data_IF_456716821871
#
_entry.id   IF_456716821871
#
_cell.length_a   1.000
_cell.length_b   1.000
_cell.length_c   1.000
_cell.angle_alpha   90.00
_cell.angle_beta   90.00
_cell.angle_gamma   90.00
#
_symmetry.space_group_name_H-M   'P 1'
#
loop_
_entity.id
_entity.type
_entity.pdbx_description
1 polymer ?
#
# COMPACT_ATOMS: atom_id res chain seq x y z
N UNK A 1 -16.34 25.19 8.93
CA UNK A 1 -15.15 25.92 9.25
C UNK A 1 -14.05 25.29 7.69
N UNK A 2 -12.99 26.07 7.11
CA UNK A 2 -12.55 26.10 5.99
C UNK A 2 -11.68 25.09 5.65
N UNK A 3 -12.00 24.66 4.50
CA UNK A 3 -10.80 23.02 4.50
C UNK A 3 -9.48 23.56 4.32
N UNK A 4 -8.93 24.78 4.41
CA UNK A 4 -7.67 25.23 4.72
C UNK A 4 -7.09 25.09 6.40
N UNK A 5 -7.51 25.43 7.05
CA UNK A 5 -7.81 25.62 8.55
C UNK A 5 -7.90 23.85 9.19
N UNK A 6 -8.64 23.21 8.69
CA UNK A 6 -8.83 21.99 8.55
C UNK A 6 -7.35 21.08 8.49
N UNK A 7 -6.59 21.05 7.65
CA UNK A 7 -5.66 20.75 6.74
C UNK A 7 -4.63 21.06 7.73
N UNK A 8 -4.55 22.55 7.88
CA UNK A 8 -3.35 22.71 9.47
C UNK A 8 -3.61 22.33 10.39
N UNK A 9 -4.93 22.18 11.05
CA UNK A 9 -5.45 21.41 12.30
C UNK A 9 -4.44 20.22 12.42
N UNK A 10 -4.55 19.51 10.82
CA UNK A 10 -4.18 18.21 10.74
C UNK A 10 -2.49 17.68 10.86
N UNK A 11 -1.74 19.25 10.15
CA UNK A 11 -0.45 19.24 10.71
C UNK A 11 0.10 19.71 11.78
N UNK A 12 -0.64 20.69 12.65
CA UNK A 12 -0.58 20.58 14.06
C UNK A 12 -0.43 19.39 15.15
N UNK A 13 -1.69 18.85 14.35
CA UNK A 13 -2.01 17.61 15.29
C UNK A 13 -0.81 16.38 15.16
N UNK A 14 -0.09 16.45 13.75
CA UNK A 14 0.89 15.50 13.56
C UNK A 14 1.99 15.88 14.22
N UNK A 15 2.65 17.09 13.81
CA UNK A 15 3.56 18.12 14.63
C UNK A 15 3.20 17.66 16.22
N UNK A 16 2.53 17.71 16.81
CA UNK A 16 1.93 17.56 18.36
C UNK A 16 2.45 16.29 18.70
N UNK A 17 2.89 15.06 17.91
CA UNK A 17 3.15 13.69 17.93
C UNK A 17 1.92 13.08 19.01
N UNK A 18 0.62 13.42 19.04
CA UNK A 18 -0.28 13.27 19.90
C UNK A 18 -1.04 12.39 19.05
N UNK A 19 -1.45 11.54 19.81
CA UNK A 19 -2.25 9.97 18.79
C UNK A 19 -3.90 10.41 18.95
N UNK A 20 -4.34 11.47 20.04
CA UNK A 20 -5.53 11.76 19.94
C UNK A 20 -6.05 12.98 19.39
N UNK A 21 -5.11 13.87 19.30
CA UNK A 21 -5.27 15.16 18.37
C UNK A 21 -5.66 14.68 16.84
N UNK A 22 -4.62 13.80 16.85
CA UNK A 22 -4.49 13.41 14.68
C UNK A 22 -5.60 12.45 15.17
N UNK A 23 -6.18 11.46 15.40
CA UNK A 23 -7.15 11.08 15.46
C UNK A 23 -8.61 11.93 15.37
N UNK A 24 -8.58 12.80 16.25
CA UNK A 24 -9.79 13.96 15.56
C UNK A 24 -9.35 14.94 14.52
N UNK A 25 -8.53 15.33 14.23
CA UNK A 25 -7.96 15.97 13.00
C UNK A 25 -8.33 15.25 12.04
N UNK A 26 -8.03 13.71 11.78
CA UNK A 26 -8.46 12.87 10.94
C UNK A 26 -10.02 12.75 10.50
N UNK A 27 -10.78 12.76 11.79
CA UNK A 27 -12.28 12.94 10.95
C UNK A 27 -12.79 13.69 10.17
N UNK A 28 -12.55 15.06 10.22
CA UNK A 28 -12.45 15.96 9.34
C UNK A 28 -12.91 15.19 7.72
N UNK A 29 -13.50 16.03 7.26
CA UNK A 29 -13.43 16.12 5.51
C UNK A 29 -12.18 16.33 4.91
N UNK A 30 -11.48 17.55 5.13
CA UNK A 30 -10.17 17.75 4.71
C UNK A 30 -9.04 16.90 5.16
N UNK A 31 -8.95 15.63 5.61
CA UNK A 31 -8.31 14.20 5.36
C UNK A 31 -8.33 13.89 4.17
N UNK A 32 -9.63 14.06 3.54
CA UNK A 32 -9.71 13.25 1.73
C UNK A 32 -9.06 14.13 0.87
N UNK A 33 -9.19 16.10 1.09
CA UNK A 33 -8.13 16.37 0.41
C UNK A 33 -6.70 16.49 0.43
N UNK A 34 -6.19 16.45 1.66
CA UNK A 34 -5.17 16.12 1.96
C UNK A 34 -4.46 14.82 1.40
N UNK A 35 -4.96 13.71 2.02
CA UNK A 35 -4.97 12.27 1.41
C UNK A 35 -4.86 12.28 -0.02
N UNK A 36 -4.77 13.06 -0.86
CA UNK A 36 -5.53 12.88 -1.66
C UNK A 36 -4.34 14.24 -2.44
N UNK A 37 -4.08 14.64 -2.08
CA UNK A 37 -2.56 15.84 -2.06
C UNK A 37 -1.30 15.31 -1.55
N UNK A 38 -1.60 13.82 -0.54
CA UNK A 38 -0.48 13.18 -0.35
C UNK A 38 0.02 12.14 -1.25
N UNK A 39 -0.82 11.65 -1.40
CA UNK A 39 -0.68 10.73 -2.59
C UNK A 39 -0.38 11.17 -3.84
N UNK A 40 -1.02 12.49 -4.56
CA UNK A 40 -0.27 12.90 -5.38
C UNK A 40 1.29 13.30 -5.24
N UNK A 41 1.32 14.49 -4.57
CA UNK A 41 2.46 14.91 -4.32
C UNK A 41 3.65 13.69 -4.29
N UNK A 42 3.42 12.99 -3.17
CA UNK A 42 4.60 11.58 -2.33
C UNK A 42 4.13 10.79 -3.40
N UNK A 43 3.24 10.49 -4.15
CA UNK A 43 3.27 9.19 -5.30
C UNK A 43 4.40 9.74 -6.47
N UNK A 44 4.25 11.14 -6.67
CA UNK A 44 4.66 11.70 -7.64
C UNK A 44 6.77 11.79 -7.60
N UNK A 45 7.04 12.25 -5.88
CA UNK A 45 7.99 12.71 -5.18
C UNK A 45 8.55 11.14 -5.68
N UNK A 46 7.83 9.99 -5.03
CA UNK A 46 8.46 8.62 -4.65
C UNK A 46 8.95 7.81 -6.03
N UNK A 47 7.91 8.44 -7.39
CA UNK A 47 8.32 7.92 -8.54
C UNK A 47 9.29 8.37 -9.27
N UNK A 48 9.58 9.41 -8.90
CA UNK A 48 10.79 10.43 -9.14
C UNK A 48 11.97 9.80 -8.56
N UNK A 49 11.97 9.68 -6.96
CA UNK A 49 13.10 8.90 -6.33
C UNK A 49 13.35 7.45 -7.29
N UNK A 50 12.21 6.26 -7.75
CA UNK A 50 12.68 5.12 -8.21
C UNK A 50 13.32 5.27 -9.95
N UNK A 51 13.10 6.34 -10.08
CA UNK A 51 13.91 6.51 -11.58
C UNK A 51 15.50 6.89 -10.96
N UNK A 52 15.36 8.04 -10.02
CA UNK A 52 16.38 8.00 -9.71
C UNK A 52 17.67 6.75 -8.80
N UNK A 53 16.84 5.91 -7.74
CA UNK A 53 17.39 4.60 -7.21
C UNK A 53 16.56 3.61 -7.97
N UNK A 54 16.78 3.11 -9.25
CA UNK A 54 16.20 2.20 -9.36
C UNK A 54 16.53 0.44 -8.86
N UNK A 55 17.82 0.69 -7.36
CA UNK A 55 17.77 -0.90 -6.91
C UNK A 55 16.45 -0.61 -5.55
N UNK A 56 16.16 0.50 -5.12
CA UNK A 56 14.88 0.98 -4.28
C UNK A 56 13.58 0.19 -5.08
N UNK A 57 14.09 0.74 -6.10
CA UNK A 57 12.56 0.14 -7.02
C UNK A 57 12.39 -1.09 -7.47
N UNK A 58 13.64 -2.42 -7.60
CA UNK A 58 13.40 -3.16 -7.53
C UNK A 58 13.57 -3.63 -6.71
N UNK A 59 13.94 -3.64 -5.57
CA UNK A 59 13.66 -4.66 -4.23
C UNK A 59 12.86 -4.22 -3.08
N UNK A 60 12.33 -2.88 -2.83
CA UNK A 60 11.45 -2.44 -1.74
C UNK A 60 10.91 -3.77 -1.60
N UNK A 61 9.46 -3.43 -2.16
CA UNK A 61 8.07 -4.32 -2.27
C UNK A 61 8.62 -5.89 -2.11
N UNK A 62 9.40 -6.65 -3.08
CA UNK A 62 9.88 -7.79 -3.20
C UNK A 62 10.44 -8.08 -1.66
N UNK A 63 11.24 -7.22 -1.17
CA UNK A 63 12.19 -7.57 0.36
C UNK A 63 10.96 -7.58 1.25
N UNK A 64 9.96 -6.71 1.63
CA UNK A 64 9.16 -6.19 2.28
C UNK A 64 8.11 -7.86 2.53
N UNK A 65 7.43 -8.42 1.33
CA UNK A 65 7.14 -9.52 1.10
C UNK A 65 7.92 -10.86 1.55
N UNK A 66 8.92 -11.23 0.86
CA UNK A 66 9.93 -12.05 1.55
C UNK A 66 10.38 -12.12 2.87
N UNK A 67 10.72 -10.89 3.37
CA UNK A 67 10.84 -10.76 5.03
C UNK A 67 9.54 -11.61 5.90
N UNK A 68 8.44 -10.77 5.63
CA UNK A 68 7.17 -11.19 6.16
C UNK A 68 6.46 -12.42 5.92
N UNK A 69 6.27 -12.82 4.80
CA UNK A 69 6.29 -14.24 4.58
C UNK A 69 6.93 -15.51 4.83
N UNK A 70 8.83 -15.22 5.30
CA UNK A 70 9.31 -15.92 6.17
C UNK A 70 9.16 -16.04 7.50
N UNK A 71 9.31 -14.19 8.37
CA UNK A 71 8.84 -14.12 9.45
C UNK A 71 7.33 -15.08 9.75
N UNK A 72 6.30 -15.03 9.05
CA UNK A 72 5.49 -15.57 9.39
C UNK A 72 5.20 -17.11 9.18
N UNK A 73 5.89 -18.27 8.27
CA UNK A 73 6.15 -19.19 8.53
C UNK A 73 6.85 -20.12 9.54
N UNK A 74 8.12 -19.00 10.13
CA UNK A 74 8.42 -19.33 11.10
C UNK A 74 7.90 -19.26 12.57
N UNK A 75 7.50 -17.84 12.65
CA UNK A 75 6.22 -18.26 13.93
C UNK A 75 5.30 -19.32 13.72
N UNK A 76 4.84 -19.78 12.89
CA UNK A 76 3.77 -20.92 12.46
C UNK A 76 4.89 -22.49 13.26
N UNK A 77 6.15 -22.41 12.28
CA UNK A 77 6.53 -23.18 12.50
C UNK A 77 7.31 -23.60 14.35
N UNK A 78 7.46 -22.47 14.67
CA UNK A 78 8.19 -22.31 16.16
C UNK A 78 6.99 -22.53 16.73
N UNK A 79 5.49 -22.48 16.79
CA UNK A 79 4.35 -22.60 16.96
C UNK A 79 4.20 -24.52 17.65
N UNK A 80 4.26 -25.02 16.00
CA UNK A 80 4.10 -26.00 15.91
C UNK A 80 5.28 -26.80 16.99
N UNK A 81 6.58 -26.41 17.46
CA UNK A 81 7.83 -26.77 17.97
C UNK A 81 7.02 -26.52 19.91
N UNK A 82 6.71 -25.54 20.02
CA UNK A 82 6.09 -25.05 21.27
C UNK A 82 5.41 -25.81 21.67
N UNK A 83 4.33 -26.21 20.51
CA UNK A 83 3.44 -26.87 21.46
C UNK A 83 3.45 -28.16 21.50
N UNK A 84 4.19 -28.97 20.50
CA UNK A 84 4.42 -30.34 20.20
C UNK A 84 5.57 -30.88 21.55
N UNK A 85 6.55 -30.00 21.55
CA UNK A 85 8.01 -30.16 22.26
C UNK A 85 7.46 -29.90 23.94
N UNK A 86 7.15 -28.44 24.08
CA UNK A 86 7.70 -27.76 25.27
C UNK A 86 5.64 -27.62 26.07
N UNK A 87 4.95 -28.55 25.29
CA UNK A 87 3.22 -28.67 25.69
C UNK A 87 2.85 -26.93 26.49
N UNK A 88 3.49 -25.96 25.54
CA UNK A 88 3.42 -24.70 25.30
C UNK A 88 3.00 -23.87 24.18
N UNK A 89 1.89 -22.88 24.55
CA UNK A 89 1.43 -22.64 23.53
C UNK A 89 1.79 -20.58 23.58
N UNK A 90 2.39 -20.39 23.02
CA UNK A 90 2.16 -18.71 23.13
C UNK A 90 0.97 -17.99 22.56
N UNK A 91 -0.12 -17.22 23.13
CA UNK A 91 -1.21 -16.86 22.39
C UNK A 91 -1.03 -15.40 20.95
N UNK A 92 0.07 -14.77 21.15
CA UNK A 92 0.44 -14.15 19.83
C UNK A 92 0.87 -15.03 18.60
N UNK A 93 1.24 -16.27 18.60
CA UNK A 93 1.40 -17.13 17.78
C UNK A 93 0.29 -17.18 16.66
N UNK A 94 -0.67 -16.89 16.64
CA UNK A 94 -2.15 -17.16 16.43
C UNK A 94 -2.73 -15.85 15.48
N UNK A 95 -2.36 -14.39 16.41
CA UNK A 95 -2.42 -12.90 16.31
C UNK A 95 -1.61 -12.12 15.22
N UNK A 96 0.12 -12.20 15.65
CA UNK A 96 0.88 -11.69 14.94
C UNK A 96 0.65 -12.07 13.12
N UNK A 97 1.21 -13.67 12.97
CA UNK A 97 1.15 -14.06 11.64
C UNK A 97 -0.22 -13.49 10.43
N UNK A 98 -1.59 -13.10 10.87
CA UNK A 98 -2.23 -12.19 10.38
C UNK A 98 -1.75 -10.97 10.09
N UNK A 99 -1.41 -10.03 10.61
CA UNK A 99 -0.86 -8.76 10.82
C UNK A 99 0.13 -8.71 9.71
N UNK A 100 1.11 -9.79 10.07
CA UNK A 100 2.31 -9.55 9.43
C UNK A 100 1.75 -10.44 7.49
N UNK A 101 0.41 -11.30 7.62
CA UNK A 101 0.12 -11.48 5.95
C UNK A 101 -0.34 -10.80 5.53
N UNK A 102 -1.02 -9.42 6.53
CA UNK A 102 -1.70 -7.85 6.26
C UNK A 102 -0.46 -7.50 5.37
N UNK A 103 0.52 -6.84 6.17
CA UNK A 103 1.59 -6.23 5.74
C UNK A 103 1.94 -6.98 4.25
N UNK A 104 2.31 -8.09 4.17
CA UNK A 104 2.78 -8.99 2.74
C UNK A 104 1.78 -8.82 1.43
N UNK A 105 0.45 -8.89 2.09
CA UNK A 105 -0.82 -8.79 0.88
C UNK A 105 -0.74 -7.36 0.38
N UNK A 106 -0.42 -6.32 1.46
CA UNK A 106 -0.50 -4.74 1.06
C UNK A 106 0.56 -4.35 -0.23
N UNK A 107 1.49 -5.12 -0.06
CA UNK A 107 2.99 -4.59 -0.30
C UNK A 107 3.07 -5.35 -1.66
N UNK A 108 2.51 -6.74 -1.68
CA UNK A 108 2.15 -7.21 -2.79
C UNK A 108 1.55 -7.29 -3.86
N UNK A 109 -0.05 -6.26 -3.24
CA UNK A 109 -0.20 -5.59 -4.22
C UNK A 109 0.30 -4.53 -5.03
N UNK A 110 0.35 -3.47 -3.83
CA UNK A 110 1.60 -2.70 -4.74
C UNK A 110 2.89 -3.65 -5.96
N UNK A 111 3.02 -4.11 -5.49
CA UNK A 111 3.89 -4.83 -6.39
C UNK A 111 3.45 -5.32 -7.86
N UNK A 112 2.25 -5.78 -7.69
CA UNK A 112 1.58 -6.61 -8.85
C UNK A 112 0.62 -5.28 -9.44
N UNK A 113 0.49 -4.13 -8.79
CA UNK A 113 0.43 -2.92 -9.75
C UNK A 113 1.48 -2.55 -10.59
N UNK A 114 2.82 -2.65 -9.83
CA UNK A 114 3.85 -2.28 -10.85
C UNK A 114 4.28 -3.26 -12.04
N UNK A 115 3.63 -4.37 -11.60
CA UNK A 115 3.82 -5.51 -12.94
C UNK A 115 2.91 -5.94 -13.89
N UNK A 116 1.64 -5.14 -13.48
CA UNK A 116 0.17 -5.19 -14.01
C UNK A 116 -0.27 -6.29 -14.20
N UNK A 117 -0.14 -7.34 -12.76
CA UNK A 117 -0.29 -8.63 -12.76
C UNK A 117 -2.46 -8.73 -12.75
N UNK A 118 -2.80 -7.70 -12.20
CA UNK A 118 -3.66 -7.27 -11.46
C UNK A 118 -4.99 -7.92 -12.86
N UNK A 119 -6.04 -8.82 -12.23
CA UNK A 119 -6.87 -9.42 -13.17
C UNK A 119 -7.14 -8.05 -14.06
N UNK A 120 -7.36 -8.96 -15.48
CA UNK A 120 -7.69 -8.12 -16.61
C UNK A 120 -8.23 -8.68 -17.45
N UNK A 121 -9.34 -7.96 -18.05
CA UNK A 121 -9.46 -8.80 -19.53
C UNK A 121 -8.53 -8.32 -20.61
N UNK A 122 -7.59 -8.77 -21.31
CA UNK A 122 -6.14 -8.66 -21.65
C UNK A 122 -6.70 -9.31 -23.16
N UNK A 123 -7.23 -10.50 -23.17
CA UNK A 123 -8.15 -10.44 -24.41
C UNK A 123 -9.12 -9.53 -25.33
N UNK A 124 -9.70 -9.11 -24.54
CA UNK A 124 -11.08 -8.15 -25.29
C UNK A 124 -9.68 -7.38 -25.14
N UNK A 125 -8.81 -6.06 -24.40
CA UNK A 125 -8.57 -5.04 -24.39
C UNK A 125 -7.51 -5.32 -25.71
N UNK A 126 -6.75 -6.28 -26.29
CA UNK A 126 -5.93 -6.40 -26.65
C UNK A 126 -6.28 -6.42 -28.21
N UNK A 127 -7.68 -6.30 -28.73
CA UNK A 127 -8.23 -6.33 -29.78
C UNK A 127 -9.31 -5.36 -30.03
N UNK A 128 -8.98 -4.62 -29.22
CA UNK A 128 -9.35 -2.82 -29.41
C UNK A 128 -8.60 -2.02 -30.38
N UNK A 129 -9.42 -0.90 -30.61
CA UNK A 129 -8.36 -0.07 -31.49
C UNK A 129 -7.45 0.62 -30.79
N UNK A 130 -6.84 0.90 -31.26
CA UNK A 130 -5.36 1.93 -30.38
C UNK A 130 -5.71 2.78 -29.39
N UNK A 131 -6.96 3.85 -29.88
CA UNK A 131 -7.32 4.86 -28.38
C UNK A 131 -8.25 4.35 -27.41
N UNK A 132 -8.99 3.43 -28.08
CA UNK A 132 -9.85 2.60 -26.90
C UNK A 132 -8.84 1.50 -25.91
N UNK A 133 -7.58 1.24 -26.28
CA UNK A 133 -6.66 0.51 -25.20
C UNK A 133 -5.94 1.73 -24.43
N UNK A 134 -5.60 2.68 -25.30
CA UNK A 134 -5.68 3.45 -24.13
C UNK A 134 -6.52 4.33 -23.19
N UNK A 135 -7.58 4.57 -23.71
CA UNK A 135 -8.90 4.92 -22.46
C UNK A 135 -8.74 3.67 -21.40
N UNK A 136 -9.14 2.50 -21.76
CA UNK A 136 -8.84 1.56 -20.84
C UNK A 136 -7.30 1.93 -19.50
N UNK A 137 -6.60 2.02 -20.50
CA UNK A 137 -4.71 2.26 -19.36
C UNK A 137 -5.42 3.43 -18.60
N UNK A 138 -5.50 4.52 -19.40
CA UNK A 138 -6.34 5.91 -18.31
C UNK A 138 -7.04 5.26 -17.31
N UNK A 139 -7.92 4.82 -17.95
CA UNK A 139 -9.46 4.38 -16.86
C UNK A 139 -9.00 3.31 -15.49
N UNK A 140 -7.64 2.36 -15.69
CA UNK A 140 -6.80 1.95 -14.29
C UNK A 140 -6.38 2.14 -13.86
N UNK A 141 -5.71 3.77 -14.40
CA UNK A 141 -5.01 4.39 -13.71
C UNK A 141 -5.70 5.75 -12.97
N UNK A 142 -7.26 6.17 -13.18
CA UNK A 142 -7.86 7.03 -12.33
C UNK A 142 -8.35 5.62 -11.53
N UNK A 143 -8.80 4.64 -11.67
CA UNK A 143 -9.55 3.52 -10.69
C UNK A 143 -8.50 3.60 -9.08
N UNK A 144 -7.27 2.91 -9.93
CA UNK A 144 -6.31 2.91 -8.76
C UNK A 144 -5.45 3.31 -7.78
N UNK A 145 -5.35 5.37 -8.51
CA UNK A 145 -5.20 6.21 -7.37
C UNK A 145 -6.19 6.50 -6.61
N UNK A 146 -7.54 6.26 -7.58
CA UNK A 146 -8.95 6.49 -6.38
C UNK A 146 -8.59 5.70 -5.29
N UNK A 147 -8.74 4.47 -5.41
CA UNK A 147 -8.67 3.22 -4.70
C UNK A 147 -7.33 3.22 -3.71
N UNK A 148 -6.44 4.31 -4.11
CA UNK A 148 -4.88 4.21 -3.27
C UNK A 148 -5.50 5.31 -1.99
N UNK A 149 -5.97 6.41 -2.84
CA UNK A 149 -6.02 7.12 -1.67
C UNK A 149 -7.50 6.97 -0.87
N UNK A 150 -8.28 6.19 -1.03
CA UNK A 150 -9.52 5.47 -0.37
C UNK A 150 -8.75 4.38 0.57
N UNK A 151 -8.18 3.54 0.51
CA UNK A 151 -7.26 2.97 1.78
C UNK A 151 -6.54 3.63 1.77
N UNK A 152 -5.92 4.22 1.72
CA UNK A 152 -4.81 5.26 2.30
C UNK A 152 -5.34 6.08 3.73
N UNK A 153 -6.24 7.08 3.30
CA UNK A 153 -7.20 7.47 4.07
C UNK A 153 -7.59 7.01 5.37
N UNK A 154 -8.44 5.64 4.83
CA UNK A 154 -9.25 4.84 5.87
C UNK A 154 -8.13 3.96 6.72
N UNK A 155 -7.85 3.62 6.22
CA UNK A 155 -5.90 3.09 7.13
C UNK A 155 -5.21 3.72 7.73
N UNK A 156 -5.44 5.29 7.46
CA UNK A 156 -4.62 6.40 8.46
C UNK A 156 -5.31 6.42 9.47
N UNK A 157 -6.61 6.61 9.49
CA UNK A 157 -7.89 6.90 10.42
C UNK A 157 -7.95 5.66 11.32
N UNK A 158 -7.52 4.38 10.79
CA UNK A 158 -7.65 2.92 11.70
C UNK A 158 -6.74 2.68 12.72
N UNK A 159 -5.30 3.62 11.93
CA UNK A 159 -4.29 3.32 12.91
C UNK A 159 -3.71 4.22 13.59
N UNK A 160 -4.56 5.54 13.64
CA UNK A 160 -4.40 6.88 14.58
C UNK A 160 -5.35 6.46 15.43
N UNK A 161 -6.91 6.04 15.12
CA UNK A 161 -7.91 5.18 16.04
C UNK A 161 -7.04 4.39 17.06
N UNK A 162 -6.22 2.99 16.32
CA UNK A 162 -5.89 2.27 17.05
C UNK A 162 -4.40 2.44 18.17
N UNK A 163 -3.92 3.49 17.99
CA UNK A 163 -3.47 4.41 18.65
C UNK A 163 -3.23 5.11 19.60
N UNK A 164 -4.67 5.92 19.54
CA UNK A 164 -5.07 6.68 20.66
C UNK A 164 -5.91 6.03 21.63
N UNK A 165 -6.27 5.01 21.23
CA UNK A 165 -6.91 3.58 21.78
C UNK A 165 -5.82 2.61 23.01
N UNK A 166 -4.60 2.78 22.67
CA UNK A 166 -3.28 1.99 22.78
C UNK A 166 -3.75 0.79 22.76
N UNK A 167 -4.61 0.37 21.75
CA UNK A 167 -4.86 -1.23 21.61
C UNK A 167 -3.46 -1.81 20.97
N UNK A 168 -3.57 -3.00 21.96
CA UNK A 168 -2.48 -4.19 22.14
C UNK A 168 -3.00 -5.08 21.33
N UNK A 169 -1.82 -5.93 20.94
CA UNK A 169 -2.37 -7.07 19.98
C UNK A 169 -2.79 -7.91 20.84
N UNK A 170 -3.53 -8.79 20.79
CA UNK A 170 -4.21 -9.88 21.50
C UNK A 170 -2.83 -11.24 21.49
N UNK A 171 -2.83 -11.45 22.57
CA UNK A 171 -1.51 -12.87 23.19
C UNK A 171 -0.75 -11.75 23.42
N UNK A 172 -0.08 -10.24 23.56
CA UNK A 172 0.91 -10.00 23.89
C UNK A 172 0.69 -8.65 25.09
N UNK A 173 2.03 -8.52 25.77
CA UNK A 173 2.18 -7.74 26.68
C UNK A 173 1.96 -6.29 26.37
N UNK A 174 3.00 -5.92 25.20
CA UNK A 174 3.22 -4.41 25.06
C UNK A 174 3.02 -4.09 23.48
N UNK A 175 3.05 -5.23 22.91
CA UNK A 175 3.10 -4.78 21.22
C UNK A 175 1.86 -3.93 20.51
N UNK A 176 1.96 -3.07 20.70
CA UNK A 176 0.88 -1.99 19.76
C UNK A 176 0.07 -2.52 18.44
N UNK A 177 -0.97 -2.36 18.24
CA UNK A 177 -1.33 -2.89 17.04
C UNK A 177 -1.14 -1.69 15.63
N UNK A 178 -1.22 -0.48 16.26
CA UNK A 178 -1.00 0.67 15.52
C UNK A 178 0.52 0.65 14.29
N UNK A 179 1.68 -0.35 15.25
CA UNK A 179 2.70 -0.55 14.66
C UNK A 179 1.95 -1.19 13.25
N UNK A 180 1.27 -2.25 13.09
CA UNK A 180 1.43 -2.85 11.95
C UNK A 180 0.03 -2.48 11.03
N UNK A 181 -1.12 -1.55 11.21
CA UNK A 181 -1.58 -1.08 10.74
C UNK A 181 -0.97 0.06 9.58
N UNK A 182 -0.28 0.94 10.57
CA UNK A 182 0.81 2.28 9.85
C UNK A 182 1.34 1.79 8.51
N UNK A 183 1.25 0.41 8.18
CA UNK A 183 1.94 -0.03 7.34
C UNK A 183 1.10 -0.30 5.43
N UNK A 184 0.15 -0.28 6.34
CA UNK A 184 -1.05 -0.16 4.85
C UNK A 184 -1.16 1.17 4.35
N UNK A 185 -1.31 2.73 5.26
CA UNK A 185 -1.83 3.63 4.27
C UNK A 185 -0.11 3.91 3.91
N UNK A 186 1.37 3.17 4.29
CA UNK A 186 2.50 3.40 3.79
C UNK A 186 2.24 2.63 2.36
N UNK A 187 1.79 1.39 2.33
CA UNK A 187 2.07 0.43 0.86
C UNK A 187 0.83 0.90 -0.04
N UNK A 188 0.01 2.13 0.62
CA UNK A 188 -0.98 3.16 -0.72
C UNK A 188 -0.69 3.86 -1.48
N UNK A 189 0.69 4.48 -0.42
CA UNK A 189 1.12 5.34 -1.12
C UNK A 189 2.24 5.29 -1.80
N UNK A 190 3.02 4.27 -1.66
CA UNK A 190 3.87 3.28 -2.59
C UNK A 190 3.19 2.62 -4.06
N UNK A 191 1.74 2.31 -3.81
CA UNK A 191 0.64 1.96 -4.67
C UNK A 191 0.48 2.86 -5.73
N UNK A 192 0.14 4.54 -5.19
CA UNK A 192 0.25 5.70 -5.81
C UNK A 192 1.45 6.01 -6.97
N UNK A 193 2.98 5.29 -6.37
CA UNK A 193 3.73 6.21 -6.91
C UNK A 193 3.81 4.97 -8.58
N UNK A 194 3.57 3.58 -8.08
CA UNK A 194 3.68 2.55 -9.32
C UNK A 194 2.20 2.75 -10.12
N UNK A 195 1.59 3.44 -9.06
CA UNK A 195 0.28 4.00 -10.61
C UNK A 195 0.85 4.92 -11.35
N UNK A 196 1.73 6.26 -11.04
CA UNK A 196 2.12 6.93 -11.48
C UNK A 196 3.24 6.52 -12.74
N UNK A 197 4.25 5.55 -12.35
CA UNK A 197 5.14 5.30 -13.33
C UNK A 197 4.07 4.21 -14.69
N UNK A 198 3.66 3.73 -13.99
CA UNK A 198 2.85 2.89 -15.18
C UNK A 198 2.11 3.99 -16.00
N UNK A 199 1.15 4.86 -15.47
CA UNK A 199 0.81 6.42 -16.30
C UNK A 199 2.07 6.80 -17.30
N UNK A 200 3.33 6.96 -16.84
CA UNK A 200 3.96 7.49 -17.22
C UNK A 200 4.57 6.79 -18.73
N UNK A 201 4.73 5.30 -18.14
CA UNK A 201 5.23 4.42 -19.59
C UNK A 201 3.79 4.52 -20.50
N UNK A 202 2.76 4.43 -20.16
CA UNK A 202 1.43 4.35 -20.66
C UNK A 202 1.11 5.36 -22.30
N UNK A 203 1.73 6.47 -21.48
CA UNK A 203 1.77 8.17 -21.84
C UNK A 203 2.89 8.16 -23.20
N UNK A 204 4.16 7.41 -22.54
CA UNK A 204 5.16 7.22 -23.36
C UNK A 204 5.51 6.55 -24.55
N UNK A 205 4.66 5.24 -24.28
CA UNK A 205 4.43 3.79 -25.58
C UNK A 205 2.85 4.58 -26.46
N UNK A 206 2.33 5.42 -25.97
CA UNK A 206 1.46 6.15 -26.89
C UNK A 206 1.90 7.39 -28.03
N UNK A 207 2.70 7.87 -27.07
CA UNK A 207 3.39 9.04 -28.05
C UNK A 207 4.71 8.32 -28.98
N UNK A 208 4.98 7.20 -29.04
CA UNK A 208 6.47 6.92 -29.20
C UNK A 208 6.13 5.45 -30.31
N UNK A 209 4.37 4.89 -30.55
CA UNK A 209 4.02 4.38 -31.57
C UNK A 209 4.15 3.22 -30.76
N UNK A 210 4.64 2.43 -29.70
CA UNK A 210 4.83 1.36 -29.57
C UNK A 210 3.90 0.74 -28.65
N UNK A 211 3.86 -0.55 -28.44
CA UNK A 211 2.52 -1.15 -27.93
C UNK A 211 2.19 -1.08 -27.14
N UNK A 212 0.97 -0.50 -26.88
CA UNK A 212 0.36 -0.20 -25.35
C UNK A 212 0.17 -1.21 -24.48
N UNK A 213 -0.46 -2.71 -24.89
CA UNK A 213 -0.67 -3.62 -23.98
C UNK A 213 -0.04 -4.83 -24.44
N UNK A 214 1.32 -5.02 -23.43
CA UNK A 214 2.21 -6.41 -23.48
C UNK A 214 1.52 -7.43 -22.37
N UNK A 215 1.08 -8.49 -23.16
CA UNK A 215 1.10 -9.58 -22.57
C UNK A 215 1.84 -9.85 -21.17
N UNK A 216 1.57 -9.43 -19.98
CA UNK A 216 2.23 -10.57 -18.81
C UNK A 216 2.24 -11.71 -18.60
N UNK A 217 2.93 -12.22 -18.87
CA UNK A 217 3.02 -14.04 -18.59
C UNK A 217 3.64 -13.61 -17.40
N UNK A 218 2.73 -14.54 -16.74
CA UNK A 218 3.09 -14.75 -14.89
C UNK A 218 4.45 -16.18 -15.28
N UNK A 219 6.00 -15.43 -14.93
CA UNK A 219 7.51 -16.25 -15.37
C UNK A 219 7.97 -15.90 -16.59
N UNK A 220 7.79 -15.08 -17.26
CA UNK A 220 8.15 -14.45 -18.51
C UNK A 220 9.23 -13.28 -18.13
N UNK A 221 10.10 -13.71 -18.69
CA UNK A 221 11.58 -12.36 -18.59
C UNK A 221 11.07 -11.04 -18.99
N UNK A 222 10.96 -10.14 -17.81
CA UNK A 222 11.27 -9.03 -17.92
C UNK A 222 12.24 -8.44 -18.31
#
# INVERSE_FOLDING_TARGET
MSILSDVGAIFSAVASNDAWMIREALTADAAWYLGTAVALVGGLALAGMYRALPFVERYLERTIMVVAYLAVAFIIFWGVIDRFVFSNQQPWSTTIPPLLFMIMAWFGATYNVALRTHLSFSEFRSRMPRPAQFACLMLDAVLWFAFSVIVMVTTARAAALSASNFQIVLGTDNTLQWWFLITAPIAFLLMAARTFQNLFEDISNWRSGRPLIKQAVIGGDV
#
